data_IF_094485287376
#
_entry.id   IF_094485287376
#
_cell.length_a   1.000
_cell.length_b   1.000
_cell.length_c   1.000
_cell.angle_alpha   90.00
_cell.angle_beta   90.00
_cell.angle_gamma   90.00
#
_symmetry.space_group_name_H-M   'P 1'
#
loop_
_entity.id
_entity.type
_entity.pdbx_description
1 polymer ?
#
# COMPACT_ATOMS: atom_id res chain seq x y z
N UNK A 1 -6.41 -4.92 31.73
CA UNK A 1 -7.23 -6.27 31.33
C UNK A 1 -6.30 -6.90 30.59
N UNK A 2 -7.10 -8.22 30.33
CA UNK A 2 -6.27 -9.40 29.45
C UNK A 2 -6.29 -8.97 27.82
N UNK A 3 -5.55 -9.10 27.05
CA UNK A 3 -6.01 -9.13 25.48
C UNK A 3 -5.65 -10.32 25.16
N UNK A 4 -7.00 -10.80 24.15
CA UNK A 4 -7.10 -11.89 23.41
C UNK A 4 -5.97 -12.24 22.52
N UNK A 5 -5.05 -12.69 22.76
CA UNK A 5 -4.41 -13.59 21.08
C UNK A 5 -5.32 -14.08 20.50
N UNK A 6 -5.73 -13.02 19.52
CA UNK A 6 -6.15 -13.64 18.44
C UNK A 6 -5.56 -14.45 17.49
N UNK A 7 -5.95 -15.84 17.83
CA UNK A 7 -5.24 -16.24 16.64
C UNK A 7 -5.24 -16.56 15.25
N UNK A 8 -4.41 -15.98 14.67
CA UNK A 8 -4.18 -15.64 12.89
C UNK A 8 -4.83 -17.23 12.39
N UNK A 9 -5.87 -17.01 12.10
CA UNK A 9 -6.49 -18.14 11.10
C UNK A 9 -6.45 -17.54 9.53
N UNK A 10 -4.90 -17.15 9.18
CA UNK A 10 -5.46 -16.67 7.57
C UNK A 10 -6.09 -18.18 7.06
N UNK A 11 -7.32 -18.19 6.27
CA UNK A 11 -8.22 -19.00 5.82
C UNK A 11 -7.74 -19.07 4.28
N UNK A 12 -6.22 -19.72 4.47
CA UNK A 12 -5.31 -20.16 3.48
C UNK A 12 -6.41 -21.77 2.58
N UNK A 13 -7.15 -20.55 1.13
CA UNK A 13 -7.89 -20.88 0.10
C UNK A 13 -6.90 -22.21 -0.26
N UNK A 14 -7.98 -23.79 0.09
CA UNK A 14 -7.67 -24.83 -0.54
C UNK A 14 -8.28 -24.75 -1.98
N UNK A 15 -8.33 -23.96 -3.02
CA UNK A 15 -8.78 -24.07 -4.03
C UNK A 15 -8.82 -25.37 -4.82
N UNK A 16 -9.64 -26.14 -4.48
CA UNK A 16 -9.98 -27.68 -5.29
C UNK A 16 -10.29 -27.28 -5.98
N UNK A 17 -9.25 -26.90 -7.63
CA UNK A 17 -9.26 -27.15 -8.54
C UNK A 17 -8.82 -28.43 -8.74
N UNK A 18 -9.75 -29.23 -9.58
CA UNK A 18 -9.79 -30.88 -9.62
C UNK A 18 -7.75 -30.69 -10.84
N UNK A 19 -7.03 -31.02 -10.53
CA UNK A 19 -5.55 -31.94 -11.33
C UNK A 19 -5.71 -32.74 -11.98
N UNK A 20 -6.40 -32.74 -13.61
CA UNK A 20 -6.31 -33.38 -13.89
C UNK A 20 -5.10 -33.21 -15.30
N UNK A 21 -3.80 -33.84 -15.31
CA UNK A 21 -2.79 -33.68 -16.15
C UNK A 21 -3.13 -34.02 -17.78
N UNK A 22 -3.25 -32.78 -18.11
CA UNK A 22 -3.07 -32.98 -19.50
C UNK A 22 -2.63 -31.38 -20.41
N UNK A 23 -1.73 -31.79 -21.08
CA UNK A 23 -0.86 -30.50 -21.69
C UNK A 23 -1.13 -28.96 -21.75
N UNK A 24 -2.68 -28.96 -21.82
CA UNK A 24 -3.07 -27.62 -21.72
C UNK A 24 -3.45 -27.51 -20.35
N UNK A 25 -2.54 -26.32 -19.33
CA UNK A 25 -2.80 -26.66 -17.70
C UNK A 25 -3.68 -25.04 -17.37
N UNK A 26 -5.34 -25.37 -17.31
CA UNK A 26 -6.26 -24.23 -16.96
C UNK A 26 -5.99 -23.42 -16.12
N UNK A 27 -4.76 -23.77 -15.63
CA UNK A 27 -4.09 -23.05 -14.03
C UNK A 27 -3.00 -21.66 -15.11
N UNK A 28 -2.02 -22.17 -15.55
CA UNK A 28 -1.78 -21.20 -16.31
C UNK A 28 -2.41 -19.61 -16.78
N UNK A 29 -4.07 -19.14 -16.99
CA UNK A 29 -4.56 -18.06 -17.42
C UNK A 29 -4.99 -17.83 -16.35
N UNK A 30 -5.23 -18.27 -15.17
CA UNK A 30 -5.80 -17.65 -14.02
C UNK A 30 -4.07 -16.70 -13.01
N UNK A 31 -4.50 -15.51 -12.71
CA UNK A 31 -3.43 -14.78 -12.01
C UNK A 31 -3.74 -14.62 -10.58
N UNK A 32 -3.08 -15.02 -9.42
CA UNK A 32 -4.15 -14.78 -8.14
C UNK A 32 -3.11 -14.16 -7.33
N UNK A 33 -3.96 -12.99 -6.31
CA UNK A 33 -3.37 -12.15 -5.82
C UNK A 33 -4.00 -11.71 -4.35
N UNK A 34 -3.74 -11.91 -3.51
CA UNK A 34 -3.98 -11.36 -2.26
C UNK A 34 -3.30 -10.36 -1.24
N UNK A 35 -4.20 -9.51 -0.76
CA UNK A 35 -3.81 -7.71 0.06
C UNK A 35 -2.64 -8.48 1.06
N UNK A 36 -1.85 -7.53 1.50
CA UNK A 36 -0.83 -7.69 2.48
C UNK A 36 -1.98 -7.33 3.70
N UNK A 37 -0.98 -7.87 5.16
CA UNK A 37 -1.72 -7.21 6.25
C UNK A 37 -2.46 -5.73 5.99
N UNK A 38 -3.26 -5.91 6.14
CA UNK A 38 -4.42 -4.20 5.98
C UNK A 38 -5.13 -4.15 7.13
N UNK A 39 -5.31 -2.96 6.96
CA UNK A 39 -6.78 -2.04 7.65
C UNK A 39 -7.75 -1.75 6.80
N UNK A 40 -8.99 -1.97 7.22
CA UNK A 40 -10.18 -1.02 6.56
C UNK A 40 -10.32 0.75 7.07
N UNK A 41 -9.62 1.08 6.42
CA UNK A 41 -10.45 3.07 6.47
C UNK A 41 -11.30 3.18 5.72
N UNK A 42 -12.77 4.10 6.88
CA UNK A 42 -14.10 3.93 6.12
C UNK A 42 -13.78 5.47 6.31
N UNK A 43 -13.88 6.01 5.14
CA UNK A 43 -14.37 7.67 5.09
C UNK A 43 -15.93 8.02 4.48
N UNK A 44 -16.30 9.32 5.22
CA UNK A 44 -17.46 10.06 4.59
C UNK A 44 -17.29 11.61 4.12
N UNK A 45 -18.26 12.17 4.06
CA UNK A 45 -18.22 13.54 3.60
C UNK A 45 -17.42 14.15 4.82
N UNK A 46 -17.65 13.54 5.92
CA UNK A 46 -17.11 14.30 7.43
C UNK A 46 -15.32 14.25 7.44
N UNK A 47 -14.94 13.11 6.72
CA UNK A 47 -13.63 12.50 7.13
C UNK A 47 -13.23 10.83 7.49
N UNK A 48 -12.68 10.45 7.60
CA UNK A 48 -12.02 9.50 8.84
C UNK A 48 -13.36 8.66 9.58
N UNK A 49 -14.30 7.72 9.35
CA UNK A 49 -15.40 7.64 10.39
C UNK A 49 -15.03 6.22 11.60
N UNK A 50 -14.07 5.76 10.89
CA UNK A 50 -13.68 3.82 11.45
C UNK A 50 -12.86 3.46 10.51
N UNK A 51 -11.70 2.76 11.49
CA UNK A 51 -10.99 1.99 11.23
C UNK A 51 -11.12 0.45 11.60
N UNK A 52 -10.72 -0.68 10.85
CA UNK A 52 -11.24 -2.10 11.05
C UNK A 52 -9.75 -2.60 10.67
N UNK A 53 -9.60 -3.44 11.94
CA UNK A 53 -8.27 -4.48 11.57
C UNK A 53 -8.56 -5.46 11.11
N UNK A 54 -7.51 -6.22 10.49
CA UNK A 54 -7.21 -7.29 10.34
C UNK A 54 -8.57 -7.85 8.80
N UNK A 55 -8.66 -6.94 7.66
CA UNK A 55 -9.58 -6.93 6.48
C UNK A 55 -8.31 -7.78 5.12
N UNK A 56 -8.82 -8.71 4.65
CA UNK A 56 -8.17 -9.11 3.57
C UNK A 56 -9.19 -9.23 1.95
N UNK A 57 -8.39 -9.05 1.07
CA UNK A 57 -9.26 -9.51 -0.34
C UNK A 57 -8.08 -10.53 -0.66
N UNK A 58 -8.77 -11.46 -1.55
CA UNK A 58 -8.36 -12.20 -2.57
C UNK A 58 -8.76 -12.26 -4.08
N UNK A 59 -7.91 -12.14 -4.50
CA UNK A 59 -8.87 -11.70 -6.33
C UNK A 59 -7.60 -13.02 -7.34
N UNK A 60 -9.03 -13.75 -8.18
CA UNK A 60 -8.34 -14.69 -9.31
C UNK A 60 -8.72 -14.69 -10.05
N UNK A 61 -7.74 -13.66 -11.15
CA UNK A 61 -8.65 -13.33 -12.88
C UNK A 61 -8.34 -14.14 -13.68
N UNK A 62 -9.14 -14.31 -14.22
CA UNK A 62 -9.21 -15.35 -15.41
C UNK A 62 -8.95 -14.63 -16.82
N UNK A 63 -7.48 -14.89 -17.33
CA UNK A 63 -7.07 -13.92 -18.76
C UNK A 63 -7.53 -14.44 -20.19
N UNK A 64 -8.52 -14.94 -19.96
CA UNK A 64 -9.30 -15.87 -20.85
C UNK A 64 -10.59 -15.10 -21.38
N UNK A 65 -11.36 -15.37 -20.19
CA UNK A 65 -12.62 -15.11 -19.89
C UNK A 65 -12.86 -13.64 -19.47
N UNK A 66 -11.77 -12.85 -19.46
CA UNK A 66 -11.61 -11.28 -18.98
C UNK A 66 -12.64 -10.98 -17.89
N UNK A 67 -12.56 -11.76 -16.82
CA UNK A 67 -13.26 -11.95 -15.20
C UNK A 67 -12.76 -12.59 -14.40
N UNK A 68 -12.80 -12.03 -13.03
CA UNK A 68 -12.15 -12.36 -11.78
C UNK A 68 -13.77 -12.76 -10.75
N UNK A 69 -12.22 -13.94 -9.59
CA UNK A 69 -13.72 -14.06 -8.74
C UNK A 69 -12.71 -12.96 -7.67
N UNK A 70 -13.45 -12.47 -6.82
CA UNK A 70 -13.10 -11.42 -6.08
C UNK A 70 -13.38 -11.88 -4.49
N UNK A 71 -12.87 -12.01 -3.51
CA UNK A 71 -13.17 -12.43 -2.26
C UNK A 71 -12.55 -11.34 -0.94
N UNK A 72 -13.85 -10.58 -0.09
CA UNK A 72 -13.23 -9.85 0.83
C UNK A 72 -13.44 -10.18 2.22
N UNK A 73 -12.49 -10.57 3.18
CA UNK A 73 -12.65 -11.30 3.85
C UNK A 73 -12.88 -10.72 5.27
N UNK A 74 -13.17 -10.50 6.10
CA UNK A 74 -13.07 -10.24 7.45
C UNK A 74 -14.34 -8.67 7.31
N UNK A 75 -14.90 -8.46 6.67
CA UNK A 75 -15.48 -6.78 6.31
C UNK A 75 -16.34 -6.94 7.19
N UNK A 76 -16.31 -5.86 8.59
CA UNK A 76 -17.22 -5.14 9.33
C UNK A 76 -17.48 -3.85 8.55
N UNK A 77 -18.79 -3.17 9.41
CA UNK A 77 -19.21 -1.86 9.48
C UNK A 77 -19.03 -1.10 10.40
N UNK A 78 -18.86 -1.60 11.45
CA UNK A 78 -18.34 -1.02 12.80
C UNK A 78 -17.59 -2.03 13.67
N UNK A 79 -16.77 -1.42 14.52
CA UNK A 79 -15.46 -2.87 15.55
C UNK A 79 -16.78 -3.08 16.34
N UNK A 80 -18.29 -3.48 16.53
CA UNK A 80 -18.57 -4.11 17.37
C UNK A 80 -18.70 -5.44 16.43
N UNK A 81 -19.02 -4.93 15.13
CA UNK A 81 -19.53 -6.01 14.57
C UNK A 81 -18.90 -7.37 13.81
N UNK A 82 -19.31 -8.36 13.51
CA UNK A 82 -18.25 -9.85 13.47
C UNK A 82 -18.14 -9.32 11.91
N UNK A 83 -16.97 -9.31 11.63
CA UNK A 83 -16.59 -9.30 10.12
C UNK A 83 -17.23 -10.30 9.16
N UNK A 84 -17.53 -10.33 8.11
CA UNK A 84 -18.30 -11.08 7.13
C UNK A 84 -17.15 -11.54 5.53
N UNK A 85 -17.88 -12.40 5.26
CA UNK A 85 -16.88 -13.23 3.88
C UNK A 85 -17.50 -12.56 2.49
N UNK A 86 -17.91 -11.61 1.77
CA UNK A 86 -18.03 -11.28 0.49
C UNK A 86 -17.40 -12.00 -0.54
N UNK A 87 -18.11 -12.79 -1.78
CA UNK A 87 -17.65 -13.45 -2.56
C UNK A 87 -18.50 -12.53 -3.89
N UNK A 88 -17.80 -12.69 -5.33
CA UNK A 88 -18.34 -11.57 -6.34
C UNK A 88 -17.37 -12.86 -7.70
N UNK A 89 -18.47 -13.03 -8.07
CA UNK A 89 -17.82 -13.93 -9.73
C UNK A 89 -18.41 -12.96 -11.00
N UNK A 90 -17.13 -13.81 -11.66
CA UNK A 90 -17.76 -12.74 -12.83
C UNK A 90 -17.51 -11.64 -13.27
N UNK A 91 -16.44 -11.07 -11.80
CA UNK A 91 -16.38 -9.47 -12.37
C UNK A 91 -15.32 -9.30 -13.24
N UNK A 92 -16.11 -8.63 -14.83
CA UNK A 92 -14.88 -8.07 -15.30
C UNK A 92 -13.89 -7.33 -14.92
N UNK A 93 -12.80 -7.36 -15.61
CA UNK A 93 -11.72 -6.32 -15.15
C UNK A 93 -10.43 -6.16 -16.29
N UNK A 94 -9.85 -5.27 -16.57
CA UNK A 94 -9.04 -4.87 -17.77
C UNK A 94 -7.92 -4.44 -17.55
N UNK A 95 -6.90 -4.82 -18.12
CA UNK A 95 -5.51 -3.60 -18.28
C UNK A 95 -5.43 -2.40 -17.92
N UNK A 96 -4.49 -1.40 -16.87
CA UNK A 96 -4.35 -0.27 -16.75
C UNK A 96 -3.12 -0.12 -16.91
N UNK A 97 -2.55 0.03 -17.90
CA UNK A 97 -0.96 -0.45 -17.94
C UNK A 97 -0.10 -1.44 -18.16
N UNK A 98 0.42 -1.77 -17.09
CA UNK A 98 0.86 -3.25 -16.50
C UNK A 98 0.36 -4.01 -15.64
N UNK A 99 -0.74 -3.22 -14.96
CA UNK A 99 -1.80 -3.60 -14.01
C UNK A 99 -3.03 -4.33 -14.61
N UNK A 100 -3.66 -5.02 -13.69
CA UNK A 100 -4.96 -5.51 -13.83
C UNK A 100 -5.80 -4.69 -12.85
N UNK A 101 -6.87 -4.10 -13.23
CA UNK A 101 -7.99 -3.94 -13.13
C UNK A 101 -9.19 -3.50 -12.61
N UNK A 102 -10.38 -3.98 -12.08
CA UNK A 102 -11.15 -4.59 -11.78
C UNK A 102 -11.84 -3.20 -11.38
N UNK A 103 -12.52 -2.56 -12.45
CA UNK A 103 -13.66 -1.51 -12.33
C UNK A 103 -15.44 -1.58 -12.53
N UNK A 104 -15.94 -1.32 -10.76
CA UNK A 104 -17.35 -2.11 -11.35
C UNK A 104 -18.38 -0.72 -10.53
N UNK A 105 -19.02 -0.13 -11.25
CA UNK A 105 -20.18 0.38 -10.69
C UNK A 105 -20.86 -0.05 -9.23
N UNK A 106 -21.26 -1.64 -9.50
CA UNK A 106 -21.78 -2.18 -8.69
C UNK A 106 -21.61 -3.92 -8.79
N UNK A 107 -21.65 -4.22 -7.73
CA UNK A 107 -21.44 -6.01 -7.13
C UNK A 107 -22.44 -6.12 -6.29
N UNK A 108 -23.03 -7.50 -6.92
CA UNK A 108 -23.63 -7.69 -5.28
C UNK A 108 -22.81 -9.25 -5.08
N UNK A 109 -22.82 -9.48 -3.50
CA UNK A 109 -22.28 -10.55 -3.37
C UNK A 109 -23.23 -11.76 -3.58
N UNK A 110 -22.22 -12.95 -3.90
CA UNK A 110 -23.36 -14.12 -4.16
C UNK A 110 -23.63 -14.68 -2.72
N UNK A 111 -22.93 -15.11 -1.82
CA UNK A 111 -23.39 -15.56 -0.63
C UNK A 111 -24.72 -14.86 0.35
N UNK A 112 -24.65 -13.69 0.27
CA UNK A 112 -25.25 -12.76 0.74
C UNK A 112 -26.29 -11.81 -0.21
N UNK A 113 -27.33 -11.65 0.43
CA UNK A 113 -28.34 -10.05 -0.09
C UNK A 113 -28.22 -8.86 0.26
N UNK A 114 -27.04 -9.05 1.10
CA UNK A 114 -26.67 -7.56 1.01
C UNK A 114 -25.11 -7.84 1.83
N UNK A 115 -24.25 -6.20 1.91
CA UNK A 115 -24.08 -5.40 1.25
C UNK A 115 -24.26 -5.25 -0.41
N UNK A 116 -24.95 -4.19 -0.83
CA UNK A 116 -24.36 -4.31 -2.74
C UNK A 116 -23.16 -3.21 -2.19
N UNK A 117 -21.79 -3.56 -3.15
CA UNK A 117 -20.56 -2.68 -3.13
C UNK A 117 -21.18 -1.83 -4.38
N UNK A 118 -20.76 -0.80 -4.20
CA UNK A 118 -20.70 0.01 -5.42
C UNK A 118 -18.81 0.84 -5.18
N UNK A 119 -18.63 1.53 -6.96
CA UNK A 119 -17.53 2.25 -7.21
C UNK A 119 -16.59 1.30 -6.64
N UNK A 120 -16.37 0.01 -6.99
CA UNK A 120 -15.51 -1.29 -6.83
C UNK A 120 -14.08 -0.65 -7.67
N UNK A 121 -13.08 -0.56 -6.84
CA UNK A 121 -11.87 -0.33 -7.60
C UNK A 121 -10.48 -1.51 -7.46
N UNK A 122 -10.12 -2.59 -7.84
CA UNK A 122 -9.35 -3.33 -7.24
C UNK A 122 -8.02 -3.03 -8.27
N UNK A 123 -6.75 -2.71 -7.73
CA UNK A 123 -5.52 -2.84 -8.53
C UNK A 123 -4.82 -3.78 -8.33
N UNK A 124 -4.20 -4.88 -8.98
CA UNK A 124 -3.31 -5.40 -9.24
C UNK A 124 -2.08 -5.27 -9.85
N UNK A 125 -0.86 -4.87 -9.46
CA UNK A 125 0.28 -4.40 -9.81
C UNK A 125 0.93 -5.65 -9.82
N UNK A 126 1.29 -6.32 -10.66
CA UNK A 126 2.39 -7.77 -11.36
C UNK A 126 3.69 -7.82 -10.46
N UNK A 127 3.69 -8.90 -9.90
CA UNK A 127 5.20 -8.88 -8.98
C UNK A 127 6.44 -8.44 -9.40
N UNK A 128 6.89 -7.57 -9.07
CA UNK A 128 8.32 -7.19 -9.47
C UNK A 128 9.46 -7.12 -8.64
N UNK A 129 10.99 -7.34 -9.24
CA UNK A 129 11.67 -7.12 -8.35
C UNK A 129 12.25 -5.83 -7.85
N UNK A 130 12.17 -6.22 -6.36
CA UNK A 130 12.83 -4.15 -5.57
C UNK A 130 13.62 -4.80 -4.55
N UNK A 131 14.75 -4.27 -4.29
CA UNK A 131 15.95 -4.53 -3.42
C UNK A 131 16.13 -6.05 -3.44
N UNK A 132 16.18 -6.62 -4.54
CA UNK A 132 16.15 -8.15 -4.36
C UNK A 132 15.39 -8.77 -4.04
N UNK A 133 14.11 -8.56 -3.62
CA UNK A 133 12.48 -9.64 -2.66
C UNK A 133 11.66 -8.87 -4.01
N UNK A 134 11.29 -10.27 -4.50
CA UNK A 134 10.01 -10.00 -5.43
C UNK A 134 8.76 -9.56 -4.66
N UNK A 135 8.16 -8.46 -5.06
CA UNK A 135 7.00 -7.52 -3.99
C UNK A 135 5.82 -7.02 -5.48
N UNK A 136 4.45 -7.68 -5.25
CA UNK A 136 3.34 -7.11 -5.52
C UNK A 136 2.62 -6.19 -4.93
N UNK A 137 1.63 -5.78 -5.24
CA UNK A 137 0.41 -4.74 -5.29
C UNK A 137 -0.90 -4.82 -4.93
N UNK A 138 -1.64 -5.46 -4.18
CA UNK A 138 -2.87 -5.09 -4.67
C UNK A 138 -3.53 -4.12 -3.76
N UNK A 139 -4.27 -3.18 -4.34
CA UNK A 139 -4.85 -1.73 -3.67
C UNK A 139 -6.48 -1.94 -3.88
N UNK A 140 -7.50 -2.67 -2.98
CA UNK A 140 -8.91 -2.25 -2.77
C UNK A 140 -9.38 -1.29 -2.10
N UNK A 141 -10.70 -0.90 -2.81
CA UNK A 141 -11.17 0.52 -2.17
C UNK A 141 -12.88 0.06 -3.22
N UNK A 142 -13.99 0.33 -2.24
CA UNK A 142 -15.31 0.29 -2.58
C UNK A 142 -16.23 1.19 -1.91
N UNK A 143 -17.36 1.81 -2.60
CA UNK A 143 -18.43 2.16 -1.58
C UNK A 143 -19.64 1.09 -1.25
N UNK A 144 -19.50 1.45 0.21
CA UNK A 144 -20.84 0.85 1.04
C UNK A 144 -21.89 1.64 1.73
N UNK A 145 -23.26 2.02 1.43
CA UNK A 145 -24.05 2.76 1.41
C UNK A 145 -23.39 4.04 0.99
N UNK A 146 -23.25 4.86 2.53
CA UNK A 146 -22.70 6.13 2.26
C UNK A 146 -21.04 6.34 2.88
N UNK A 147 -20.36 5.57 2.92
CA UNK A 147 -18.88 4.85 3.15
C UNK A 147 -18.26 4.90 2.11
N UNK A 148 -17.02 5.27 2.11
CA UNK A 148 -16.13 4.95 0.95
C UNK A 148 -15.29 3.63 2.15
N UNK A 149 -14.58 2.62 1.78
CA UNK A 149 -13.81 2.01 2.43
C UNK A 149 -12.82 1.46 1.32
N UNK A 150 -11.43 1.70 2.06
CA UNK A 150 -10.15 1.59 1.27
C UNK A 150 -8.97 0.82 2.03
N UNK A 151 -8.81 -0.47 1.89
CA UNK A 151 -7.82 -1.34 2.23
C UNK A 151 -6.83 -0.74 2.45
N UNK A 152 -5.34 -0.58 3.36
CA UNK A 152 -4.46 0.36 3.86
C UNK A 152 -3.91 -0.41 3.90
N UNK A 153 -2.86 -0.73 3.42
CA UNK A 153 -1.32 -1.67 3.91
C UNK A 153 -0.24 -1.26 4.93
N UNK A 154 -0.19 -1.87 5.85
CA UNK A 154 0.07 -2.10 7.09
C UNK A 154 1.69 -1.92 6.50
N UNK A 155 2.37 -2.50 5.36
CA UNK A 155 4.01 -2.58 4.75
C UNK A 155 3.54 -1.96 3.57
N UNK A 156 4.14 -0.85 2.99
CA UNK A 156 3.92 -0.06 1.35
C UNK A 156 5.25 -0.42 1.12
N UNK A 157 5.83 -0.08 0.26
CA UNK A 157 7.16 0.02 -0.92
C UNK A 157 6.52 0.97 -1.73
N UNK A 158 7.59 1.82 -1.96
CA UNK A 158 7.57 2.77 -3.28
C UNK A 158 8.72 3.06 -3.85
N UNK A 159 8.54 3.00 -5.47
CA UNK A 159 9.47 2.94 -6.17
C UNK A 159 8.99 4.04 -6.98
N UNK A 160 10.40 4.65 -7.26
CA UNK A 160 10.04 5.38 -8.28
C UNK A 160 11.13 6.64 -8.62
N UNK A 161 11.05 7.80 -8.80
CA UNK A 161 12.48 9.32 -9.18
C UNK A 161 12.25 9.71 -7.81
N UNK A 162 13.71 10.15 -7.32
CA UNK A 162 13.85 10.47 -6.63
C UNK A 162 14.78 12.17 -7.02
N UNK A 163 14.55 13.36 -6.50
CA UNK A 163 15.76 14.09 -6.68
C UNK A 163 16.20 14.54 -5.70
N UNK A 164 17.49 14.85 -5.58
CA UNK A 164 17.96 15.66 -4.26
C UNK A 164 18.78 16.79 -5.27
N UNK A 165 18.19 18.06 -4.67
CA UNK A 165 19.20 19.39 -4.67
C UNK A 165 19.91 20.14 -4.34
N UNK A 166 21.05 20.38 -3.82
CA UNK A 166 22.08 20.99 -3.26
C UNK A 166 21.65 22.51 -2.82
N UNK A 167 21.04 23.01 -1.70
CA UNK A 167 20.70 24.36 -1.31
C UNK A 167 21.54 25.69 -1.30
N UNK A 168 23.20 25.51 -1.62
CA UNK A 168 24.45 25.90 -1.47
C UNK A 168 24.17 27.44 -3.06
N UNK A 169 24.84 27.96 -2.21
CA UNK A 169 25.20 28.92 -3.40
C UNK A 169 25.45 28.38 -5.07
N UNK A 170 25.85 27.11 -5.46
CA UNK A 170 26.06 26.70 -6.36
C UNK A 170 25.36 25.02 -6.78
N UNK A 171 24.07 25.15 -6.79
CA UNK A 171 23.34 24.59 -6.34
C UNK A 171 23.35 23.30 -7.92
N UNK A 172 23.64 21.80 -7.27
CA UNK A 172 23.81 20.85 -7.94
C UNK A 172 22.61 19.97 -7.51
N UNK A 173 21.70 18.72 -9.12
CA UNK A 173 20.95 18.32 -8.49
C UNK A 173 21.27 16.89 -9.22
N UNK A 174 20.77 15.93 -8.15
CA UNK A 174 21.03 14.87 -8.49
C UNK A 174 19.64 13.51 -8.53
N UNK A 175 20.02 12.95 -9.84
CA UNK A 175 18.43 12.05 -9.80
C UNK A 175 18.99 10.50 -9.87
N UNK A 176 17.80 10.14 -9.07
CA UNK A 176 18.12 8.29 -8.88
C UNK A 176 16.58 7.26 -8.89
N UNK A 177 16.63 6.66 -9.36
CA UNK A 177 15.61 5.59 -9.44
C UNK A 177 16.05 4.16 -8.79
N UNK A 178 16.94 4.54 -8.20
CA UNK A 178 17.26 3.23 -7.03
C UNK A 178 17.42 3.59 -5.42
N UNK A 179 16.77 4.90 -5.65
CA UNK A 179 15.87 5.17 -3.94
C UNK A 179 14.68 4.50 -3.64
N UNK A 180 14.81 3.56 -2.37
CA UNK A 180 13.35 2.37 -2.09
C UNK A 180 12.93 3.23 -1.20
N UNK A 181 11.52 3.32 -0.85
CA UNK A 181 11.01 4.13 0.37
C UNK A 181 10.19 3.00 1.13
N UNK A 182 10.80 2.39 2.17
CA UNK A 182 9.34 1.30 2.75
C UNK A 182 8.56 1.81 3.78
N UNK A 183 7.19 1.57 4.19
CA UNK A 183 6.82 2.43 5.43
C UNK A 183 6.36 1.45 6.29
N UNK A 184 6.31 1.14 7.63
CA UNK A 184 5.84 0.35 8.33
C UNK A 184 4.81 1.22 9.22
N UNK A 185 3.30 0.94 8.89
CA UNK A 185 2.04 1.95 9.88
C UNK A 185 2.11 1.16 11.15
N UNK A 186 1.97 1.54 12.10
CA UNK A 186 1.21 1.52 13.28
C UNK A 186 -0.08 2.28 13.54
N UNK A 187 -1.11 1.37 13.19
CA UNK A 187 -2.42 2.48 13.47
C UNK A 187 -2.78 2.32 14.51
N UNK A 188 -2.16 1.82 15.61
CA UNK A 188 -2.98 1.77 17.11
C UNK A 188 -2.22 3.17 18.04
N UNK A 189 -0.77 3.04 17.54
CA UNK A 189 0.13 4.82 17.94
C UNK A 189 -0.04 5.66 16.53
N UNK A 190 -0.96 5.31 15.59
CA UNK A 190 -1.59 6.72 15.00
C UNK A 190 0.10 7.11 14.34
N UNK A 191 1.13 6.26 13.98
CA UNK A 191 2.37 6.76 13.90
C UNK A 191 3.47 5.76 12.46
N UNK A 192 4.34 5.98 11.82
CA UNK A 192 5.04 5.20 10.54
C UNK A 192 6.15 5.58 11.39
N UNK A 193 6.59 4.49 10.66
CA UNK A 193 8.25 4.21 10.33
C UNK A 193 8.66 4.35 8.68
N UNK A 194 9.43 5.29 8.29
CA UNK A 194 9.80 5.01 7.08
C UNK A 194 11.15 4.58 6.63
N UNK A 195 11.63 3.80 6.14
CA UNK A 195 13.20 3.42 5.61
C UNK A 195 13.43 3.69 4.27
N UNK A 196 14.19 4.63 4.47
CA UNK A 196 14.30 4.52 2.73
C UNK A 196 16.61 4.15 2.57
N UNK A 197 15.93 3.24 1.52
CA UNK A 197 17.06 2.37 1.57
C UNK A 197 18.20 3.41 -0.01
N UNK A 198 19.49 3.28 -0.18
CA UNK A 198 20.31 4.02 -1.05
C UNK A 198 19.44 5.53 -1.14
N UNK A 199 19.57 6.43 0.08
CA UNK A 199 19.37 7.95 -0.32
C UNK A 199 20.65 8.50 -1.04
N UNK A 200 20.26 9.00 -2.03
CA UNK A 200 21.34 9.81 -3.24
C UNK A 200 21.16 10.98 -2.60
N UNK A 201 21.86 11.55 -2.01
CA UNK A 201 22.10 13.23 -1.79
C UNK A 201 23.65 12.96 -1.15
N UNK A 202 24.19 13.90 -1.90
CA UNK A 202 25.67 14.48 -1.73
C UNK A 202 25.59 14.58 -0.38
N UNK A 203 27.26 14.26 0.02
CA UNK A 203 26.95 14.73 1.93
C UNK A 203 28.43 15.80 1.86
N UNK A 204 28.65 16.47 0.92
CA UNK A 204 29.80 16.95 0.77
C UNK A 204 31.15 16.35 0.89
N UNK A 205 31.18 15.34 -0.36
CA UNK A 205 32.27 14.46 -0.54
C UNK A 205 32.19 13.18 1.02
N UNK A 206 30.98 12.99 1.42
CA UNK A 206 30.70 11.76 2.35
C UNK A 206 30.31 10.65 1.23
N UNK A 207 30.30 9.26 1.69
CA UNK A 207 29.93 8.26 1.27
C UNK A 207 28.20 8.29 1.81
N UNK A 208 27.25 8.22 0.96
CA UNK A 208 25.90 8.33 1.19
C UNK A 208 25.65 7.15 1.95
N UNK A 209 24.78 7.23 3.05
CA UNK A 209 24.75 6.17 3.95
C UNK A 209 23.61 4.91 2.88
N UNK A 210 23.80 3.69 2.80
CA UNK A 210 23.69 2.47 2.45
C UNK A 210 21.93 2.29 3.14
N UNK A 211 21.29 2.72 4.46
CA UNK A 211 19.74 3.17 4.55
C UNK A 211 19.91 4.71 5.74
N UNK A 212 18.59 4.91 5.83
CA UNK A 212 17.94 5.70 7.00
C UNK A 212 16.89 5.73 6.94
N UNK A 213 16.31 5.59 8.84
CA UNK A 213 15.44 5.44 8.69
C UNK A 213 14.89 6.58 9.70
N UNK A 214 13.49 6.77 9.36
CA UNK A 214 12.14 7.97 9.92
C UNK A 214 11.46 7.31 10.96
N UNK A 215 11.44 7.73 12.04
CA UNK A 215 10.31 7.12 12.95
C UNK A 215 9.69 8.37 13.34
N UNK A 216 8.46 7.32 14.07
CA UNK A 216 7.27 8.56 15.08
C UNK A 216 6.86 9.62 13.82
N UNK A 217 7.06 9.68 12.74
CA UNK A 217 5.93 9.40 11.33
C UNK A 217 4.42 10.15 11.58
N UNK A 218 3.86 11.15 11.81
CA UNK A 218 2.09 10.97 12.34
C UNK A 218 1.49 10.58 10.61
N UNK A 219 0.55 9.52 10.87
CA UNK A 219 -0.12 9.21 9.66
C UNK A 219 -1.63 9.99 9.79
N UNK A 220 -1.99 10.44 8.82
CA UNK A 220 -3.57 10.68 8.37
C UNK A 220 -4.17 9.80 7.18
N UNK A 221 -5.08 9.22 7.61
CA UNK A 221 -5.81 8.46 6.43
C UNK A 221 -7.02 9.30 5.74
N UNK A 222 -6.83 9.02 4.63
CA UNK A 222 -8.15 9.30 3.32
C UNK A 222 -8.24 8.49 2.77
N UNK A 223 -9.54 9.23 1.69
CA UNK A 223 -10.64 8.39 0.76
C UNK A 223 -9.73 8.28 -0.30
N UNK A 224 -8.66 6.38 -0.54
CA UNK A 224 -8.08 5.85 -1.20
C UNK A 224 -6.54 6.06 -1.01
N UNK A 225 -6.24 6.22 -0.03
CA UNK A 225 -4.90 6.85 0.65
C UNK A 225 -4.21 6.85 1.83
N UNK A 226 -2.84 7.33 2.39
CA UNK A 226 -2.56 8.25 3.64
C UNK A 226 -1.23 9.26 3.17
N UNK A 227 -1.19 9.79 4.05
CA UNK A 227 0.05 11.30 4.24
C UNK A 227 0.43 10.69 5.30
N UNK A 228 2.22 10.42 5.18
CA UNK A 228 2.91 10.52 6.51
C UNK A 228 3.24 12.16 6.28
N UNK A 229 3.42 12.39 7.49
CA UNK A 229 4.08 14.12 8.13
C UNK A 229 5.02 14.18 9.25
N UNK A 230 6.11 14.90 8.60
CA UNK A 230 6.70 15.71 11.04
C UNK A 230 7.43 16.38 10.31
N UNK A 231 7.51 17.45 11.00
CA UNK A 231 7.89 19.12 11.18
C UNK A 231 8.89 18.86 11.20
N UNK A 232 9.73 17.76 11.76
CA UNK A 232 11.12 17.45 12.19
C UNK A 232 11.20 15.98 12.69
N UNK A 233 12.46 15.35 11.74
CA UNK A 233 12.39 14.09 12.22
C UNK A 233 14.14 14.19 12.15
N UNK A 234 14.32 13.31 13.22
CA UNK A 234 15.93 12.82 13.68
C UNK A 234 16.44 11.74 13.00
N UNK A 235 16.92 10.91 11.81
CA UNK A 235 17.03 9.64 10.71
C UNK A 235 18.02 8.94 12.05
N UNK A 236 17.60 7.70 12.10
CA UNK A 236 18.92 6.83 12.18
C UNK A 236 19.39 6.12 11.05
N UNK A 237 20.80 6.24 11.43
CA UNK A 237 22.04 5.77 10.16
C UNK A 237 22.56 5.07 10.92
N UNK A 238 22.74 3.76 10.41
CA UNK A 238 23.48 2.60 11.42
C UNK A 238 23.12 2.08 13.13
N UNK A 239 22.02 2.33 13.06
CA UNK A 239 21.49 2.52 14.74
C UNK A 239 21.33 3.58 15.28
N UNK A 240 21.95 4.73 14.81
CA UNK A 240 22.49 5.92 16.04
C UNK A 240 21.57 6.97 15.45
N UNK A 241 21.39 8.39 15.80
CA UNK A 241 20.67 8.89 15.80
C UNK A 241 21.29 10.28 14.82
N UNK A 242 21.25 10.84 13.47
CA UNK A 242 22.07 11.56 13.13
C UNK A 242 21.74 13.11 12.90
N UNK A 243 21.46 13.67 13.96
CA UNK A 243 21.03 15.14 13.97
C UNK A 243 21.97 16.21 12.73
N UNK A 244 22.80 15.96 12.19
CA UNK A 244 23.18 16.31 11.32
C UNK A 244 22.82 16.46 10.17
N UNK A 245 21.76 15.22 10.01
CA UNK A 245 20.90 15.36 8.80
C UNK A 245 19.44 15.42 9.01
N UNK A 246 19.38 16.07 9.67
CA UNK A 246 17.52 16.28 10.59
C UNK A 246 17.09 16.61 9.43
N UNK A 247 15.71 15.88 8.93
CA UNK A 247 14.64 15.98 8.19
C UNK A 247 13.88 17.24 8.81
N UNK A 248 13.39 18.18 7.73
CA UNK A 248 12.27 19.12 8.23
C UNK A 248 10.96 19.05 6.82
N UNK A 249 10.03 19.41 7.35
CA UNK A 249 8.98 19.54 6.60
C UNK A 249 8.34 18.31 5.42
N UNK A 250 8.75 17.17 6.87
CA UNK A 250 8.34 16.23 5.80
C UNK A 250 7.07 15.75 5.10
N UNK A 251 6.76 15.58 4.06
CA UNK A 251 5.31 15.25 3.86
C UNK A 251 5.74 13.80 2.68
N UNK A 252 4.85 12.68 3.10
CA UNK A 252 4.51 11.95 2.31
C UNK A 252 3.43 11.32 1.43
N UNK A 253 2.76 11.77 0.57
CA UNK A 253 1.36 11.37 0.20
C UNK A 253 1.67 10.14 -0.92
N UNK A 254 0.53 9.31 -0.04
CA UNK A 254 0.52 7.40 -0.47
C UNK A 254 -0.83 7.41 -1.71
N UNK A 255 -0.89 7.44 -2.84
CA UNK A 255 -2.25 6.92 -3.12
C UNK A 255 -2.29 5.85 -3.69
N UNK A 256 -3.37 5.00 -3.67
CA UNK A 256 -2.78 3.48 -3.82
C UNK A 256 -3.48 3.36 -5.18
N UNK A 257 -4.25 4.37 -5.01
CA UNK A 257 -4.91 4.51 -7.15
C UNK A 257 -4.88 5.19 -8.37
N UNK A 258 -2.98 5.60 -7.49
CA UNK A 258 -2.49 7.38 -8.31
C UNK A 258 -1.33 7.28 -7.88
N UNK A 259 -0.93 8.81 -8.20
CA UNK A 259 0.44 9.13 -8.39
C UNK A 259 0.39 9.35 -6.80
N UNK A 260 1.79 9.20 -6.03
CA UNK A 260 2.52 9.13 -4.36
C UNK A 260 3.69 9.92 -4.89
N UNK A 261 3.82 11.05 -4.16
CA UNK A 261 5.24 12.06 -3.73
C UNK A 261 5.19 11.97 -2.14
N UNK A 262 6.69 12.24 -2.07
CA UNK A 262 7.70 12.48 -1.33
C UNK A 262 7.77 13.91 -1.34
N UNK A 263 8.47 15.07 -0.47
CA UNK A 263 8.86 16.09 0.04
C UNK A 263 9.39 16.13 1.30
N UNK A 264 10.60 16.43 1.76
CA UNK A 264 11.55 16.82 2.56
C UNK A 264 12.71 17.96 2.13
N UNK A 265 12.89 18.66 3.55
CA UNK A 265 14.47 19.65 3.59
C UNK A 265 15.71 18.75 4.84
N UNK A 266 16.80 18.80 4.22
CA UNK A 266 17.57 18.51 5.52
C UNK A 266 18.82 19.33 5.92
N UNK A 267 18.91 19.36 7.24
CA UNK A 267 19.48 20.29 7.91
C UNK A 267 21.30 20.29 7.38
N UNK A 268 21.53 19.68 6.18
CA UNK A 268 22.37 19.39 5.83
C UNK A 268 22.64 20.43 4.58
N UNK A 269 21.67 21.08 4.32
CA UNK A 269 21.18 21.93 3.31
C UNK A 269 20.50 20.84 1.67
N UNK A 270 19.71 20.45 1.78
CA UNK A 270 19.53 19.20 0.37
C UNK A 270 17.81 19.47 0.58
N UNK A 271 17.25 19.64 -0.25
CA UNK A 271 16.12 19.30 -1.12
C UNK A 271 16.06 18.44 -1.36
N UNK A 272 14.81 17.14 -1.05
CA UNK A 272 14.63 16.08 -1.78
C UNK A 272 13.23 15.86 -2.22
N UNK A 273 12.66 15.65 -3.30
CA UNK A 273 11.75 15.40 -3.78
C UNK A 273 11.34 13.62 -4.26
N UNK A 274 10.45 13.19 -4.39
CA UNK A 274 10.24 11.67 -4.86
C UNK A 274 8.92 11.47 -5.68
N UNK A 275 8.58 11.20 -7.02
CA UNK A 275 7.22 11.14 -7.12
C UNK A 275 7.41 9.50 -8.01
N UNK A 276 6.19 8.69 -7.17
CA UNK A 276 6.29 7.10 -7.61
C UNK A 276 4.60 7.03 -8.14
N UNK A 277 5.25 6.26 -9.50
CA UNK A 277 4.09 6.04 -10.25
C UNK A 277 3.30 4.20 -9.75
N UNK A 278 3.78 3.49 -8.52
CA UNK A 278 3.03 2.72 -8.25
C UNK A 278 3.07 2.71 -6.43
N UNK A 279 2.41 1.50 -5.93
CA UNK A 279 2.47 1.48 -4.68
C UNK A 279 2.48 0.01 -4.58
N UNK A 280 3.58 -0.93 -3.83
CA UNK A 280 3.63 -2.29 -3.96
C UNK A 280 3.58 -2.39 -2.41
N UNK A 281 3.00 -3.71 -1.73
CA UNK A 281 3.10 -4.49 -0.68
C UNK A 281 3.80 -5.53 -0.17
N UNK A 282 3.66 -5.73 0.66
CA UNK A 282 4.61 -7.10 0.95
C UNK A 282 3.45 -7.42 2.74
#
# INVERSE_FOLDING_TARGET
>A
MRWFEASITAVALSLQLCSCSGDDDPQASIATAVTTPSIAVMTDTSGVVGILPDVSCSVAFNDDDKTALVVISNQGWSESERGSVLRFRGVAWVFDGEARRVAASEVAPEDVPEPVLTDVSILYQAPREIDGRLTDGLAVSFTSDSHRVTFVPLHTVLCGTTESVDLSDQPESVVSTKTVYAIDIDPSAGAAVMTVSEPRFDLGGRVAPDSMELRSLGVEFYAGGYRLSADVAVPYIGGMARRDYEVRDLLVDVSLFGESTLSYVTSAGYSVKAYFEGVYMR
#
